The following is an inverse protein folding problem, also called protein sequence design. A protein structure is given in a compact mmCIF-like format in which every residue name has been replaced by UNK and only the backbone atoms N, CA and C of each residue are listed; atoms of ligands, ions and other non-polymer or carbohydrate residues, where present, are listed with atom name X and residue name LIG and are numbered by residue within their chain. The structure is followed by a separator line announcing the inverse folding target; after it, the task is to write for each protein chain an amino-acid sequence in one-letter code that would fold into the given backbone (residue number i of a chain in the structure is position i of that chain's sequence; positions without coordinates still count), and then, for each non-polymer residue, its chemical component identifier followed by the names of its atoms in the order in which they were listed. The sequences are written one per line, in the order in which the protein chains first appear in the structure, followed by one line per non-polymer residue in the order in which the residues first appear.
data_IF_422981595237
#
_entry.id   IF_422981595237
#
_cell.length_a   1.000
_cell.length_b   1.000
_cell.length_c   1.000
_cell.angle_alpha   90.00
_cell.angle_beta   90.00
_cell.angle_gamma   90.00
#
_symmetry.space_group_name_H-M   'P 1'
#
loop_
_entity.id
_entity.type
_entity.pdbx_description
1 polymer ?
2 non-polymer ?
3 water ?
#
# COMPACT_ATOMS: atom_id res chain seq x y z
N UNK A 7 0.16 4.97 36.07
CA UNK A 7 -0.15 3.71 35.36
C UNK A 7 0.12 3.76 33.86
N UNK A 8 -0.28 4.88 33.24
CA UNK A 8 -0.26 5.15 31.82
C UNK A 8 0.78 6.21 31.43
N UNK A 9 1.32 6.07 30.19
CA UNK A 9 2.34 6.92 29.60
C UNK A 9 2.28 6.85 28.06
N UNK A 10 2.49 8.00 27.38
CA UNK A 10 2.51 8.14 25.91
C UNK A 10 3.85 8.80 25.55
N UNK A 11 4.64 8.15 24.65
CA UNK A 11 5.95 8.62 24.19
C UNK A 11 5.87 8.96 22.68
N UNK A 12 6.13 10.21 22.33
CA UNK A 12 6.09 10.71 20.96
C UNK A 12 7.48 11.19 20.58
N UNK A 13 8.28 10.31 19.96
CA UNK A 13 9.70 10.54 19.59
C UNK A 13 9.87 11.11 18.18
N UNK A 14 8.75 11.37 17.50
CA UNK A 14 8.76 11.94 16.17
C UNK A 14 9.22 13.40 16.21
N UNK A 15 10.14 13.80 15.30
CA UNK A 15 10.58 15.19 15.27
C UNK A 15 9.40 16.14 15.13
N UNK A 16 9.44 17.22 15.92
CA UNK A 16 8.44 18.30 15.98
C UNK A 16 8.28 18.99 14.62
N UNK A 17 9.22 18.74 13.68
CA UNK A 17 9.16 19.25 12.32
C UNK A 17 8.24 18.42 11.45
N UNK A 18 7.95 17.16 11.85
CA UNK A 18 7.06 16.27 11.08
C UNK A 18 5.61 16.73 11.06
N UNK A 19 5.00 16.62 9.87
CA UNK A 19 3.62 16.99 9.54
C UNK A 19 2.57 16.47 10.54
N UNK A 20 2.72 15.21 11.01
CA UNK A 20 1.78 14.52 11.89
C UNK A 20 1.92 14.83 13.40
N UNK A 21 2.97 15.59 13.83
CA UNK A 21 3.23 15.91 15.25
C UNK A 21 2.08 16.67 15.93
N UNK A 22 1.72 17.85 15.39
CA UNK A 22 0.62 18.68 15.87
C UNK A 22 -0.67 17.89 15.96
N UNK A 23 -1.12 17.24 14.83
CA UNK A 23 -2.32 16.37 14.88
C UNK A 23 -2.29 15.32 15.98
N UNK A 24 -1.16 14.57 16.12
CA UNK A 24 -1.03 13.53 17.15
C UNK A 24 -1.14 14.07 18.57
N UNK A 25 -0.54 15.26 18.85
CA UNK A 25 -0.64 15.92 20.15
C UNK A 25 -2.04 16.36 20.48
N UNK A 26 -2.78 16.95 19.50
CA UNK A 26 -4.18 17.38 19.69
C UNK A 26 -5.07 16.16 19.99
N UNK A 27 -4.84 15.07 19.25
CA UNK A 27 -5.54 13.82 19.39
C UNK A 27 -5.23 13.13 20.74
N UNK A 28 -3.95 13.12 21.18
CA UNK A 28 -3.57 12.56 22.49
C UNK A 28 -4.20 13.38 23.63
N UNK A 29 -4.19 14.72 23.50
CA UNK A 29 -4.78 15.68 24.44
C UNK A 29 -6.28 15.45 24.61
N UNK A 30 -7.00 15.35 23.48
CA UNK A 30 -8.46 15.21 23.41
C UNK A 30 -9.00 13.87 23.90
N UNK A 31 -8.44 12.74 23.42
CA UNK A 31 -8.99 11.42 23.73
C UNK A 31 -8.29 10.68 24.88
N UNK A 32 -7.11 11.15 25.29
CA UNK A 32 -6.39 10.57 26.44
C UNK A 32 -5.88 11.74 27.32
N UNK A 33 -6.77 12.61 27.87
CA UNK A 33 -6.30 13.76 28.66
C UNK A 33 -5.53 13.41 29.94
N UNK A 34 -5.81 12.23 30.52
CA UNK A 34 -5.20 11.76 31.77
C UNK A 34 -3.86 11.04 31.59
N UNK A 35 -3.45 10.84 30.32
CA UNK A 35 -2.17 10.18 30.02
C UNK A 35 -1.10 11.20 29.61
N UNK A 36 0.02 11.33 30.37
CA UNK A 36 1.05 12.31 29.99
C UNK A 36 1.83 11.98 28.70
N UNK A 37 2.12 13.00 27.88
CA UNK A 37 2.89 12.85 26.64
C UNK A 37 4.37 13.22 26.90
N UNK A 38 5.28 12.31 26.55
CA UNK A 38 6.73 12.47 26.70
C UNK A 38 7.36 12.35 25.31
N UNK A 39 8.47 13.05 25.06
CA UNK A 39 9.18 13.04 23.78
C UNK A 39 10.44 12.17 23.87
N UNK A 40 10.60 11.47 24.98
CA UNK A 40 11.74 10.60 25.24
C UNK A 40 11.33 9.30 25.94
N UNK A 41 11.79 8.20 25.39
CA UNK A 41 11.56 6.86 25.90
C UNK A 41 12.35 6.68 27.21
N UNK A 42 11.67 6.31 28.33
CA UNK A 42 12.41 6.16 29.60
C UNK A 42 13.40 4.98 29.57
N UNK A 43 14.31 4.93 30.56
CA UNK A 43 15.31 3.87 30.68
C UNK A 43 14.61 2.49 30.70
N UNK A 44 13.51 2.35 31.46
CA UNK A 44 12.73 1.11 31.55
C UNK A 44 11.25 1.37 31.38
N UNK A 45 10.53 0.38 30.83
CA UNK A 45 9.09 0.44 30.63
C UNK A 45 8.44 -0.36 31.77
N UNK A 46 8.00 0.34 32.81
CA UNK A 46 7.42 -0.27 34.00
C UNK A 46 5.96 0.17 34.28
N UNK A 47 5.36 0.82 33.26
CA UNK A 47 4.00 1.34 33.21
C UNK A 47 3.48 0.94 31.82
N UNK A 48 2.15 0.95 31.59
CA UNK A 48 1.67 0.66 30.25
C UNK A 48 1.87 1.93 29.43
N UNK A 49 2.54 1.80 28.28
CA UNK A 49 2.92 2.95 27.47
C UNK A 49 2.67 2.77 25.98
N UNK A 50 2.41 3.89 25.32
CA UNK A 50 2.24 3.90 23.88
C UNK A 50 3.31 4.80 23.27
N UNK A 51 4.20 4.20 22.51
CA UNK A 51 5.28 4.86 21.82
C UNK A 51 4.93 5.04 20.34
N UNK A 52 4.69 6.28 19.93
CA UNK A 52 4.47 6.61 18.55
C UNK A 52 5.79 7.24 18.10
N UNK A 53 6.49 6.51 17.24
CA UNK A 53 7.77 6.94 16.69
C UNK A 53 7.96 6.58 15.23
N UNK A 54 9.10 6.98 14.66
CA UNK A 54 9.54 6.60 13.31
C UNK A 54 10.01 5.17 13.47
N UNK A 55 10.02 4.37 12.38
CA UNK A 55 10.35 2.94 12.44
C UNK A 55 11.60 2.62 13.24
N UNK A 56 12.69 3.36 12.95
CA UNK A 56 13.98 3.18 13.61
C UNK A 56 14.00 3.57 15.09
N UNK A 57 13.07 4.46 15.56
CA UNK A 57 13.07 4.85 16.99
C UNK A 57 12.37 3.79 17.87
N UNK A 58 11.56 2.93 17.25
CA UNK A 58 10.84 1.92 18.03
C UNK A 58 11.72 0.77 18.50
N UNK A 59 11.35 0.11 19.61
CA UNK A 59 12.10 -1.00 20.18
C UNK A 59 11.35 -2.29 19.98
N UNK A 60 11.74 -3.03 18.91
CA UNK A 60 11.11 -4.27 18.51
C UNK A 60 11.32 -5.41 19.51
N UNK A 61 12.43 -5.40 20.26
CA UNK A 61 12.70 -6.41 21.29
C UNK A 61 11.79 -6.22 22.51
N UNK A 62 11.52 -4.95 22.90
CA UNK A 62 10.63 -4.60 24.01
C UNK A 62 9.14 -4.77 23.65
N UNK A 63 8.84 -4.85 22.35
CA UNK A 63 7.48 -5.01 21.84
C UNK A 63 7.10 -6.49 21.88
N UNK A 64 8.07 -7.38 21.59
CA UNK A 64 7.82 -8.83 21.60
C UNK A 64 8.04 -9.48 22.96
N UNK A 65 8.65 -8.74 23.91
CA UNK A 65 8.97 -9.26 25.25
C UNK A 65 8.22 -8.57 26.39
N UNK A 66 7.82 -7.29 26.19
CA UNK A 66 7.12 -6.53 27.22
C UNK A 66 5.73 -6.17 26.77
N UNK A 67 4.74 -6.63 27.53
CA UNK A 67 3.35 -6.38 27.21
C UNK A 67 2.88 -5.00 27.64
N UNK A 68 3.75 -4.25 28.35
CA UNK A 68 3.45 -2.89 28.79
C UNK A 68 3.72 -1.90 27.69
N UNK A 69 4.67 -2.24 26.78
CA UNK A 69 5.12 -1.40 25.67
C UNK A 69 4.29 -1.59 24.42
N UNK A 70 3.69 -0.51 23.94
CA UNK A 70 2.89 -0.50 22.71
C UNK A 70 3.54 0.46 21.77
N UNK A 71 3.61 0.08 20.52
CA UNK A 71 4.26 0.86 19.48
C UNK A 71 3.35 0.98 18.22
N UNK A 72 3.66 1.96 17.37
CA UNK A 72 2.93 2.19 16.11
C UNK A 72 3.55 1.38 14.95
N UNK A 73 3.89 0.12 15.20
CA UNK A 73 4.40 -0.79 14.18
C UNK A 73 4.26 -2.23 14.60
N UNK A 74 4.13 -3.12 13.59
CA UNK A 74 4.13 -4.56 13.79
C UNK A 74 5.55 -5.05 13.51
N UNK A 75 5.86 -6.29 13.92
CA UNK A 75 7.18 -6.86 13.76
C UNK A 75 7.34 -7.59 12.42
N UNK A 76 6.41 -8.52 12.11
CA UNK A 76 6.44 -9.34 10.89
C UNK A 76 5.42 -8.82 9.88
N UNK A 77 5.86 -8.00 8.95
CA UNK A 77 4.94 -7.47 7.98
C UNK A 77 5.50 -7.50 6.53
N UNK A 78 6.63 -8.18 6.32
CA UNK A 78 7.33 -8.36 5.03
C UNK A 78 6.43 -8.98 3.95
N UNK A 79 5.54 -9.90 4.37
CA UNK A 79 4.56 -10.59 3.53
C UNK A 79 3.56 -9.63 2.86
N UNK A 80 3.44 -8.36 3.33
CA UNK A 80 2.52 -7.39 2.70
C UNK A 80 3.26 -6.12 2.26
N UNK A 81 4.30 -5.66 2.99
CA UNK A 81 5.00 -4.42 2.59
C UNK A 81 6.06 -4.66 1.51
N UNK A 82 6.39 -5.93 1.22
CA UNK A 82 7.33 -6.23 0.13
C UNK A 82 6.54 -6.75 -1.05
N UNK A 83 6.54 -5.99 -2.17
CA UNK A 83 5.78 -6.30 -3.40
C UNK A 83 6.11 -7.70 -3.99
N UNK A 84 7.33 -8.23 -3.79
CA UNK A 84 7.61 -9.58 -4.29
C UNK A 84 6.84 -10.60 -3.43
N UNK A 85 6.94 -10.43 -2.11
CA UNK A 85 6.31 -11.30 -1.13
C UNK A 85 4.78 -11.17 -1.09
N UNK A 86 4.26 -9.94 -1.35
CA UNK A 86 2.83 -9.63 -1.43
C UNK A 86 2.20 -10.53 -2.48
N UNK A 87 2.84 -10.58 -3.68
CA UNK A 87 2.43 -11.41 -4.82
C UNK A 87 2.30 -12.85 -4.36
N UNK A 88 3.31 -13.38 -3.66
CA UNK A 88 3.30 -14.75 -3.14
C UNK A 88 2.19 -14.98 -2.15
N UNK A 89 1.95 -14.02 -1.26
CA UNK A 89 0.87 -14.10 -0.27
C UNK A 89 -0.49 -14.22 -0.99
N UNK A 90 -0.73 -13.37 -2.00
CA UNK A 90 -1.99 -13.36 -2.76
C UNK A 90 -2.13 -14.64 -3.59
N UNK A 91 -1.09 -15.03 -4.37
CA UNK A 91 -1.10 -16.24 -5.19
C UNK A 91 -1.44 -17.47 -4.40
N UNK A 92 -0.81 -17.66 -3.22
CA UNK A 92 -1.06 -18.86 -2.41
C UNK A 92 -2.44 -18.88 -1.78
N UNK A 93 -3.03 -17.71 -1.56
CA UNK A 93 -4.36 -17.60 -0.98
C UNK A 93 -5.50 -17.83 -2.00
N UNK A 94 -5.38 -17.28 -3.23
CA UNK A 94 -6.41 -17.37 -4.27
C UNK A 94 -6.57 -18.81 -4.80
N UNK A 95 -5.53 -19.66 -4.62
CA UNK A 95 -5.52 -21.07 -5.00
C UNK A 95 -6.73 -21.76 -4.37
N UNK A 96 -6.92 -21.59 -3.04
CA UNK A 96 -8.05 -22.16 -2.31
C UNK A 96 -9.19 -21.16 -2.11
N UNK A 97 -9.13 -19.99 -2.78
CA UNK A 97 -10.15 -18.93 -2.67
C UNK A 97 -10.40 -18.30 -4.04
N UNK A 98 -11.06 -19.07 -4.91
CA UNK A 98 -11.44 -18.77 -6.29
C UNK A 98 -12.37 -17.55 -6.38
N UNK A 99 -13.32 -17.40 -5.44
CA UNK A 99 -14.32 -16.32 -5.50
C UNK A 99 -13.80 -14.95 -5.00
N UNK A 100 -12.63 -14.92 -4.34
CA UNK A 100 -11.98 -13.74 -3.78
C UNK A 100 -11.77 -12.61 -4.80
N UNK A 101 -12.01 -11.35 -4.35
CA UNK A 101 -11.82 -10.11 -5.14
C UNK A 101 -10.35 -10.00 -5.56
N UNK A 102 -9.43 -10.56 -4.75
CA UNK A 102 -7.98 -10.56 -4.99
C UNK A 102 -7.55 -11.25 -6.30
N UNK A 103 -8.44 -12.09 -6.90
CA UNK A 103 -8.23 -12.74 -8.19
C UNK A 103 -8.34 -11.72 -9.32
N UNK A 104 -8.99 -10.56 -9.05
CA UNK A 104 -9.20 -9.46 -10.00
C UNK A 104 -8.50 -8.17 -9.59
N UNK A 105 -8.63 -7.78 -8.30
CA UNK A 105 -8.16 -6.55 -7.68
C UNK A 105 -6.66 -6.50 -7.28
N UNK A 106 -5.78 -7.14 -8.06
CA UNK A 106 -4.35 -7.14 -7.78
C UNK A 106 -3.50 -7.20 -9.05
N UNK A 107 -2.46 -6.36 -9.12
CA UNK A 107 -1.55 -6.32 -10.24
C UNK A 107 -0.38 -7.17 -9.88
N UNK A 108 -0.32 -8.37 -10.45
CA UNK A 108 0.73 -9.33 -10.19
C UNK A 108 2.05 -8.78 -10.71
N UNK A 109 3.14 -9.19 -10.07
CA UNK A 109 4.51 -8.88 -10.47
C UNK A 109 5.34 -10.14 -10.31
N UNK A 110 6.37 -10.27 -11.13
CA UNK A 110 7.27 -11.41 -11.12
C UNK A 110 8.67 -10.91 -11.33
N UNK A 111 9.65 -11.69 -10.88
CA UNK A 111 11.06 -11.38 -11.05
C UNK A 111 11.67 -12.36 -12.02
N UNK A 112 12.31 -11.84 -13.06
CA UNK A 112 12.94 -12.65 -14.09
C UNK A 112 14.41 -12.28 -14.23
N UNK A 113 15.25 -13.28 -14.53
CA UNK A 113 16.68 -13.11 -14.76
C UNK A 113 16.95 -13.66 -16.15
N UNK A 114 17.28 -12.75 -17.08
CA UNK A 114 17.56 -13.13 -18.46
C UNK A 114 18.98 -12.67 -18.77
N UNK A 115 19.83 -13.61 -19.17
CA UNK A 115 21.23 -13.39 -19.52
C UNK A 115 21.30 -12.89 -20.97
N UNK A 116 20.71 -13.66 -21.90
CA UNK A 116 20.66 -13.39 -23.35
C UNK A 116 19.29 -13.79 -23.85
N UNK A 117 18.85 -13.12 -24.92
CA UNK A 117 17.53 -13.29 -25.56
C UNK A 117 17.23 -14.75 -25.95
N UNK A 118 18.25 -15.49 -26.42
CA UNK A 118 18.14 -16.90 -26.83
C UNK A 118 17.75 -17.88 -25.68
N UNK A 119 17.85 -17.42 -24.41
CA UNK A 119 17.51 -18.23 -23.26
C UNK A 119 16.33 -17.71 -22.46
N UNK A 120 15.49 -16.86 -23.11
CA UNK A 120 14.25 -16.29 -22.56
C UNK A 120 13.29 -17.41 -22.17
N UNK A 121 13.19 -18.46 -23.00
CA UNK A 121 12.33 -19.60 -22.71
C UNK A 121 12.73 -20.36 -21.44
N UNK A 122 14.04 -20.41 -21.11
CA UNK A 122 14.52 -21.08 -19.90
C UNK A 122 14.23 -20.23 -18.67
N UNK A 123 14.28 -18.90 -18.82
CA UNK A 123 14.00 -17.96 -17.74
C UNK A 123 12.50 -18.00 -17.38
N UNK A 124 11.62 -18.25 -18.37
CA UNK A 124 10.18 -18.38 -18.18
C UNK A 124 9.81 -19.68 -17.45
N UNK A 125 10.69 -20.69 -17.52
CA UNK A 125 10.51 -21.95 -16.81
C UNK A 125 10.94 -21.79 -15.35
N UNK A 126 12.05 -21.07 -15.09
CA UNK A 126 12.58 -20.75 -13.75
C UNK A 126 11.59 -19.84 -12.91
N UNK A 127 10.48 -19.39 -13.54
CA UNK A 127 9.39 -18.63 -12.95
C UNK A 127 8.13 -19.10 -13.67
N UNK A 128 7.70 -20.35 -13.34
CA UNK A 128 6.56 -21.07 -13.92
C UNK A 128 5.23 -20.34 -13.77
N UNK A 129 5.04 -19.57 -12.67
CA UNK A 129 3.81 -18.80 -12.43
C UNK A 129 3.60 -17.77 -13.56
N UNK A 130 4.69 -17.06 -13.93
CA UNK A 130 4.76 -16.03 -14.96
C UNK A 130 4.45 -16.63 -16.33
N UNK A 131 5.11 -17.76 -16.68
CA UNK A 131 4.92 -18.45 -17.97
C UNK A 131 3.44 -18.70 -18.24
N UNK A 132 2.75 -19.27 -17.23
CA UNK A 132 1.34 -19.65 -17.27
C UNK A 132 0.45 -18.45 -17.45
N UNK A 133 0.80 -17.34 -16.82
CA UNK A 133 0.07 -16.09 -16.93
C UNK A 133 0.15 -15.53 -18.35
N UNK A 134 1.38 -15.45 -18.93
CA UNK A 134 1.64 -14.95 -20.29
C UNK A 134 0.94 -15.82 -21.34
N UNK A 135 0.90 -17.15 -21.08
CA UNK A 135 0.26 -18.15 -21.93
C UNK A 135 -1.26 -17.99 -21.95
N UNK A 136 -1.85 -17.50 -20.84
CA UNK A 136 -3.28 -17.24 -20.70
C UNK A 136 -3.79 -16.14 -21.63
N UNK A 137 -2.90 -15.20 -22.04
CA UNK A 137 -3.12 -14.11 -22.98
C UNK A 137 -4.30 -13.16 -22.62
N UNK A 138 -4.58 -13.00 -21.32
CA UNK A 138 -5.69 -12.19 -20.80
C UNK A 138 -5.28 -10.80 -20.29
N UNK A 139 -3.96 -10.52 -20.16
CA UNK A 139 -3.48 -9.27 -19.56
C UNK A 139 -2.41 -8.55 -20.34
N UNK A 140 -2.19 -7.25 -19.99
CA UNK A 140 -1.12 -6.41 -20.51
C UNK A 140 -0.01 -6.46 -19.48
N UNK A 141 1.23 -6.26 -19.94
CA UNK A 141 2.38 -6.40 -19.07
C UNK A 141 3.39 -5.38 -19.37
N UNK A 142 4.22 -5.14 -18.41
CA UNK A 142 5.30 -4.21 -18.56
C UNK A 142 6.60 -4.91 -18.11
N UNK A 143 7.65 -4.79 -18.94
CA UNK A 143 8.97 -5.34 -18.67
C UNK A 143 9.84 -4.19 -18.12
N UNK A 144 10.03 -4.16 -16.78
CA UNK A 144 10.77 -3.12 -16.08
C UNK A 144 12.17 -3.61 -15.73
N UNK A 145 13.25 -3.01 -16.28
CA UNK A 145 14.59 -3.42 -15.87
C UNK A 145 14.81 -2.84 -14.46
N UNK A 146 14.90 -3.73 -13.43
CA UNK A 146 15.05 -3.41 -12.01
C UNK A 146 15.99 -2.24 -11.70
N UNK A 147 17.03 -2.07 -12.52
CA UNK A 147 17.99 -0.98 -12.39
C UNK A 147 17.84 0.02 -13.53
N UNK A 148 17.80 1.32 -13.19
CA UNK A 148 17.64 2.41 -14.16
C UNK A 148 19.00 3.04 -14.51
N UNK A 152 17.34 -0.34 -20.23
CA UNK A 152 17.05 -0.11 -21.63
C UNK A 152 15.60 0.40 -21.86
N UNK A 153 14.94 0.80 -20.77
CA UNK A 153 13.59 1.35 -20.80
C UNK A 153 12.49 0.34 -20.55
N UNK A 154 11.43 0.76 -19.82
CA UNK A 154 10.30 -0.12 -19.50
C UNK A 154 9.36 -0.23 -20.74
N UNK A 155 9.15 -1.47 -21.23
CA UNK A 155 8.39 -1.79 -22.43
C UNK A 155 7.13 -2.66 -22.20
N UNK A 156 6.07 -2.36 -22.97
CA UNK A 156 4.78 -3.04 -22.94
C UNK A 156 4.76 -4.23 -23.91
N UNK A 157 4.03 -5.28 -23.52
CA UNK A 157 3.81 -6.49 -24.32
C UNK A 157 2.61 -7.24 -23.75
N UNK A 158 2.11 -8.21 -24.50
CA UNK A 158 1.00 -9.07 -24.06
C UNK A 158 1.33 -10.56 -24.21
N UNK A 159 2.21 -10.93 -25.17
CA UNK A 159 2.57 -12.34 -25.44
C UNK A 159 4.08 -12.68 -25.30
N UNK A 160 4.36 -13.98 -25.15
CA UNK A 160 5.71 -14.52 -25.08
C UNK A 160 6.54 -14.10 -26.30
N UNK A 161 5.96 -14.15 -27.54
CA UNK A 161 6.65 -13.71 -28.77
C UNK A 161 6.99 -12.21 -28.75
N UNK A 162 6.04 -11.38 -28.25
CA UNK A 162 6.26 -9.95 -28.10
C UNK A 162 7.43 -9.69 -27.12
N UNK A 163 7.44 -10.39 -25.98
CA UNK A 163 8.53 -10.35 -25.00
C UNK A 163 9.85 -10.81 -25.62
N UNK A 164 9.79 -11.87 -26.44
CA UNK A 164 10.92 -12.44 -27.16
C UNK A 164 11.52 -11.43 -28.15
N UNK A 165 10.67 -10.68 -28.87
CA UNK A 165 11.06 -9.64 -29.83
C UNK A 165 11.70 -8.45 -29.11
N UNK A 166 11.20 -8.11 -27.90
CA UNK A 166 11.75 -7.03 -27.09
C UNK A 166 13.21 -7.40 -26.73
N UNK A 167 13.42 -8.62 -26.17
CA UNK A 167 14.75 -9.13 -25.78
C UNK A 167 15.72 -9.24 -26.94
N UNK A 168 15.25 -9.68 -28.12
CA UNK A 168 16.03 -9.79 -29.35
C UNK A 168 16.54 -8.41 -29.78
N UNK A 169 15.66 -7.39 -29.69
CA UNK A 169 15.98 -6.01 -30.06
C UNK A 169 16.96 -5.34 -29.09
N UNK A 170 17.11 -5.88 -27.85
CA UNK A 170 18.06 -5.36 -26.86
C UNK A 170 19.49 -5.76 -27.25
N UNK A 171 19.64 -6.99 -27.83
CA UNK A 171 20.89 -7.59 -28.30
C UNK A 171 21.46 -6.86 -29.52
N UNK A 172 20.60 -6.25 -30.34
CA UNK A 172 21.00 -5.56 -31.56
C UNK A 172 20.48 -4.13 -31.59
N UNK A 191 24.36 -5.05 -20.61
CA UNK A 191 23.36 -4.39 -19.77
C UNK A 191 23.09 -5.20 -18.47
N UNK A 192 22.02 -4.85 -17.73
CA UNK A 192 21.61 -5.51 -16.48
C UNK A 192 20.67 -6.68 -16.78
N UNK A 193 20.76 -7.75 -15.97
CA UNK A 193 20.06 -9.02 -16.19
C UNK A 193 18.76 -9.24 -15.38
N UNK A 194 18.56 -8.50 -14.28
CA UNK A 194 17.35 -8.67 -13.47
C UNK A 194 16.23 -7.79 -14.03
N UNK A 195 15.01 -8.33 -14.08
CA UNK A 195 13.83 -7.60 -14.58
C UNK A 195 12.60 -7.93 -13.78
N UNK A 196 11.66 -6.99 -13.73
CA UNK A 196 10.36 -7.22 -13.12
C UNK A 196 9.36 -7.19 -14.26
N UNK A 197 8.45 -8.15 -14.28
CA UNK A 197 7.36 -8.25 -15.22
C UNK A 197 6.13 -7.93 -14.37
N UNK A 198 5.57 -6.75 -14.60
CA UNK A 198 4.46 -6.25 -13.81
C UNK A 198 3.22 -6.12 -14.69
N UNK A 199 2.06 -6.59 -14.20
CA UNK A 199 0.78 -6.43 -14.88
C UNK A 199 0.58 -4.93 -15.12
N UNK A 200 0.21 -4.60 -16.34
CA UNK A 200 0.03 -3.21 -16.72
C UNK A 200 -1.43 -2.86 -16.99
N UNK A 201 -1.88 -1.75 -16.44
CA UNK A 201 -3.22 -1.21 -16.62
C UNK A 201 -3.23 -0.23 -17.84
N UNK A 202 -3.60 -0.77 -19.02
CA UNK A 202 -3.63 -0.04 -20.31
C UNK A 202 -4.79 0.94 -20.38
N UNK A 203 -5.77 0.67 -19.53
CA UNK A 203 -7.12 1.16 -19.32
C UNK A 203 -7.23 2.20 -18.13
N UNK A 204 -6.34 3.18 -17.83
CA UNK A 204 -6.59 4.00 -16.63
C UNK A 204 -7.81 4.91 -16.73
N UNK A 205 -8.50 5.17 -15.61
CA UNK A 205 -9.66 6.07 -15.56
C UNK A 205 -9.13 7.49 -15.76
N UNK A 206 -9.64 8.13 -16.81
CA UNK A 206 -9.26 9.49 -17.25
C UNK A 206 -10.44 10.40 -17.08
N UNK A 207 -10.26 11.42 -16.23
CA UNK A 207 -11.27 12.38 -15.83
C UNK A 207 -11.06 13.68 -16.51
N UNK A 208 -12.16 14.34 -16.91
CA UNK A 208 -12.20 15.62 -17.61
C UNK A 208 -11.45 16.68 -16.78
N UNK A 209 -11.93 16.89 -15.55
CA UNK A 209 -11.42 17.83 -14.56
C UNK A 209 -9.88 17.73 -14.30
N UNK A 210 -9.29 16.55 -14.45
CA UNK A 210 -7.87 16.36 -14.27
C UNK A 210 -7.08 16.54 -15.59
N UNK A 211 -7.76 17.02 -16.65
CA UNK A 211 -7.19 17.20 -17.99
C UNK A 211 -6.46 15.93 -18.51
N UNK A 212 -7.11 14.77 -18.35
CA UNK A 212 -6.67 13.47 -18.83
C UNK A 212 -5.42 12.88 -18.21
N UNK A 213 -5.09 13.33 -17.01
CA UNK A 213 -3.95 12.87 -16.23
C UNK A 213 -4.47 11.71 -15.39
N UNK A 214 -3.75 10.58 -15.39
CA UNK A 214 -4.15 9.39 -14.64
C UNK A 214 -3.84 9.57 -13.15
N UNK A 215 -4.43 8.71 -12.29
CA UNK A 215 -4.17 8.81 -10.87
C UNK A 215 -4.19 7.48 -10.20
N UNK A 216 -3.56 7.46 -9.03
CA UNK A 216 -3.66 6.30 -8.17
C UNK A 216 -4.29 6.77 -6.87
N UNK A 217 -4.86 5.82 -6.11
CA UNK A 217 -5.51 6.09 -4.85
C UNK A 217 -4.55 5.67 -3.73
N UNK A 218 -4.35 6.57 -2.78
CA UNK A 218 -3.62 6.28 -1.56
C UNK A 218 -4.71 6.15 -0.48
N UNK A 219 -4.86 4.93 0.03
CA UNK A 219 -5.83 4.60 1.07
C UNK A 219 -5.06 4.28 2.39
N UNK A 220 -5.32 5.05 3.49
CA UNK A 220 -4.68 4.74 4.78
C UNK A 220 -5.47 3.65 5.50
N UNK A 221 -4.77 2.57 5.84
CA UNK A 221 -5.35 1.39 6.47
C UNK A 221 -4.67 1.22 7.82
N UNK A 222 -5.46 1.18 8.91
CA UNK A 222 -4.90 1.00 10.25
C UNK A 222 -5.24 -0.37 10.77
N UNK A 223 -4.21 -1.12 11.12
CA UNK A 223 -4.33 -2.40 11.80
C UNK A 223 -4.16 -2.11 13.24
N UNK A 224 -5.02 -2.67 14.06
CA UNK A 224 -4.95 -2.49 15.51
C UNK A 224 -5.00 -3.85 16.24
N UNK A 225 -3.99 -4.13 17.06
CA UNK A 225 -3.85 -5.33 17.87
C UNK A 225 -3.89 -6.64 17.10
N UNK A 226 -4.54 -7.69 17.69
CA UNK A 226 -4.68 -9.01 17.07
C UNK A 226 -6.16 -9.47 16.99
N UNK A 227 -6.91 -9.09 15.95
CA UNK A 227 -6.57 -8.14 14.89
C UNK A 227 -7.83 -7.44 14.47
N UNK A 228 -7.75 -6.12 14.33
CA UNK A 228 -8.81 -5.30 13.77
C UNK A 228 -8.22 -4.52 12.63
N UNK A 229 -8.93 -4.47 11.50
CA UNK A 229 -8.48 -3.76 10.31
C UNK A 229 -9.46 -2.64 10.02
N UNK A 230 -8.93 -1.41 9.93
CA UNK A 230 -9.72 -0.22 9.74
C UNK A 230 -9.28 0.51 8.50
N UNK A 231 -10.22 0.74 7.60
CA UNK A 231 -9.96 1.50 6.38
C UNK A 231 -10.49 2.91 6.60
N UNK A 232 -9.65 3.90 6.31
CA UNK A 232 -9.98 5.31 6.39
C UNK A 232 -10.62 5.71 5.02
N UNK A 233 -11.92 6.06 5.05
CA UNK A 233 -12.71 6.37 3.85
C UNK A 233 -12.42 7.72 3.19
N UNK A 234 -11.59 8.58 3.80
CA UNK A 234 -11.21 9.85 3.19
C UNK A 234 -9.89 9.55 2.50
N UNK A 235 -9.96 9.11 1.25
CA UNK A 235 -8.80 8.69 0.49
C UNK A 235 -8.22 9.80 -0.42
N UNK A 236 -7.01 9.57 -0.94
CA UNK A 236 -6.31 10.55 -1.75
C UNK A 236 -6.18 10.06 -3.17
N UNK A 237 -6.25 10.99 -4.10
CA UNK A 237 -6.02 10.75 -5.51
C UNK A 237 -4.77 11.59 -5.84
N UNK A 238 -3.70 10.90 -6.26
CA UNK A 238 -2.41 11.48 -6.59
C UNK A 238 -2.30 11.36 -8.09
N UNK A 239 -2.37 12.50 -8.77
CA UNK A 239 -2.33 12.60 -10.24
C UNK A 239 -0.94 12.68 -10.82
N UNK A 240 -0.77 12.08 -12.01
CA UNK A 240 0.49 12.09 -12.76
C UNK A 240 0.71 13.52 -13.34
N UNK A 241 1.96 13.99 -13.57
CA UNK A 241 2.13 15.38 -14.06
C UNK A 241 1.61 15.67 -15.48
N UNK A 242 1.78 14.69 -16.36
CA UNK A 242 1.43 14.81 -17.77
C UNK A 242 0.16 14.05 -18.17
N UNK A 243 -0.45 14.46 -19.28
CA UNK A 243 -1.65 13.82 -19.82
C UNK A 243 -1.27 12.42 -20.27
N UNK A 244 -2.12 11.43 -19.96
CA UNK A 244 -1.87 10.05 -20.33
C UNK A 244 -1.88 9.85 -21.85
N UNK A 245 -0.82 9.23 -22.36
CA UNK A 245 -0.68 8.94 -23.79
C UNK A 245 -0.48 7.42 -23.88
N UNK A 246 -1.47 6.64 -24.40
CA UNK A 246 -1.29 5.19 -24.49
C UNK A 246 -0.22 4.74 -25.50
N UNK A 247 0.72 3.87 -25.08
CA UNK A 247 1.78 3.41 -26.00
C UNK A 247 1.29 2.53 -27.16
N UNK A 248 1.99 2.63 -28.30
CA UNK A 248 1.73 1.92 -29.56
C UNK A 248 2.81 0.84 -29.77
N UNK A 249 2.88 0.27 -31.00
CA UNK A 249 3.91 -0.69 -31.37
C UNK A 249 5.15 0.05 -31.91
N UNK A 250 4.94 1.25 -32.54
CA UNK A 250 6.04 2.09 -33.03
C UNK A 250 6.88 2.64 -31.86
N UNK A 251 6.20 2.94 -30.74
CA UNK A 251 6.79 3.44 -29.50
C UNK A 251 6.07 2.79 -28.29
N UNK A 252 6.70 1.74 -27.70
CA UNK A 252 6.14 0.94 -26.60
C UNK A 252 6.83 1.15 -25.24
N UNK A 253 7.50 2.30 -25.10
CA UNK A 253 8.23 2.66 -23.88
C UNK A 253 7.42 3.70 -23.09
N UNK A 254 7.58 3.69 -21.77
CA UNK A 254 7.01 4.68 -20.84
C UNK A 254 8.06 5.06 -19.80
N UNK A 255 8.00 6.32 -19.31
CA UNK A 255 8.98 6.88 -18.37
C UNK A 255 10.39 6.97 -19.04
N UNK A 256 10.42 7.45 -20.31
CA UNK A 256 11.64 7.66 -21.11
C UNK A 256 12.49 8.77 -20.47
N UNK A 257 11.80 9.80 -19.91
CA UNK A 257 12.37 10.97 -19.23
C UNK A 257 13.15 10.57 -17.98
N UNK A 258 12.90 9.36 -17.44
CA UNK A 258 13.61 8.80 -16.31
C UNK A 258 14.91 8.15 -16.80
N UNK A 259 14.86 7.41 -17.93
CA UNK A 259 16.08 6.79 -18.51
C UNK A 259 16.99 7.82 -19.20
N UNK A 260 16.40 8.96 -19.65
CA UNK A 260 17.12 10.08 -20.27
C UNK A 260 17.82 10.89 -19.17
N UNK A 261 17.20 10.95 -17.96
CA UNK A 261 17.72 11.63 -16.77
C UNK A 261 19.03 11.00 -16.28
N UNK A 262 19.21 9.68 -16.43
CA UNK A 262 20.43 8.98 -16.03
C UNK A 262 21.58 9.21 -17.02
N UNK A 263 21.25 9.51 -18.29
CA UNK A 263 22.23 9.80 -19.34
C UNK A 263 22.83 11.22 -19.18
N UNK A 264 22.11 12.10 -18.46
CA UNK A 264 22.50 13.50 -18.23
C UNK A 264 22.78 13.83 -16.74
N UNK A 265 22.38 12.92 -15.81
CA UNK A 265 22.49 13.01 -14.35
C UNK A 265 21.74 14.21 -13.78
N UNK A 278 0.08 16.63 -8.07
CA UNK A 278 -1.24 17.07 -7.59
C UNK A 278 -1.92 15.99 -6.76
N UNK A 279 -2.39 16.39 -5.57
CA UNK A 279 -3.08 15.57 -4.57
C UNK A 279 -4.42 16.24 -4.24
N UNK A 280 -5.50 15.52 -4.48
CA UNK A 280 -6.90 15.91 -4.24
C UNK A 280 -7.50 14.72 -3.48
N UNK A 281 -8.44 15.01 -2.57
CA UNK A 281 -9.20 14.00 -1.85
C UNK A 281 -10.06 13.29 -2.90
N UNK A 282 -10.01 11.95 -2.88
CA UNK A 282 -10.76 11.13 -3.81
C UNK A 282 -12.23 11.51 -3.96
N UNK A 283 -12.96 11.73 -2.83
CA UNK A 283 -14.38 12.05 -2.84
C UNK A 283 -14.70 13.41 -3.44
N UNK A 284 -13.68 14.28 -3.55
CA UNK A 284 -13.85 15.60 -4.15
C UNK A 284 -13.87 15.50 -5.69
N UNK A 285 -13.57 14.30 -6.29
CA UNK A 285 -13.58 14.14 -7.74
C UNK A 285 -15.05 13.88 -8.20
N UNK A 286 -15.77 14.95 -8.59
CA UNK A 286 -17.19 14.86 -8.93
C UNK A 286 -17.44 14.29 -10.32
N UNK A 287 -16.40 14.21 -11.18
CA UNK A 287 -16.52 13.59 -12.49
C UNK A 287 -16.63 12.07 -12.38
N UNK A 288 -16.42 11.54 -11.15
CA UNK A 288 -16.68 10.14 -10.85
C UNK A 288 -18.09 10.15 -10.28
N UNK A 289 -19.12 9.55 -10.94
CA UNK A 289 -20.47 9.52 -10.30
C UNK A 289 -20.42 8.95 -8.88
N UNK A 290 -21.19 9.51 -7.93
CA UNK A 290 -21.16 9.06 -6.53
C UNK A 290 -21.32 7.55 -6.33
N UNK A 291 -22.17 6.86 -7.11
CA UNK A 291 -22.34 5.41 -6.97
C UNK A 291 -21.07 4.67 -7.41
N UNK A 292 -20.29 5.26 -8.35
CA UNK A 292 -19.02 4.70 -8.78
C UNK A 292 -17.98 4.92 -7.69
N UNK A 293 -18.01 6.07 -7.01
CA UNK A 293 -17.12 6.34 -5.88
C UNK A 293 -17.38 5.34 -4.75
N UNK A 294 -18.67 4.99 -4.50
CA UNK A 294 -19.08 4.04 -3.47
C UNK A 294 -18.66 2.60 -3.80
N UNK A 295 -18.75 2.21 -5.08
CA UNK A 295 -18.34 0.90 -5.60
C UNK A 295 -16.82 0.76 -5.46
N UNK A 296 -16.06 1.87 -5.68
CA UNK A 296 -14.61 1.86 -5.52
C UNK A 296 -14.28 1.65 -4.00
N UNK A 297 -15.08 2.24 -3.12
CA UNK A 297 -14.88 2.11 -1.68
C UNK A 297 -15.18 0.65 -1.26
N UNK A 298 -16.29 0.10 -1.76
CA UNK A 298 -16.72 -1.28 -1.51
C UNK A 298 -15.60 -2.25 -1.93
N UNK A 299 -15.11 -2.13 -3.18
CA UNK A 299 -13.96 -2.92 -3.68
C UNK A 299 -12.72 -2.78 -2.80
N UNK A 300 -12.43 -1.54 -2.34
CA UNK A 300 -11.25 -1.30 -1.49
C UNK A 300 -11.37 -2.07 -0.14
N UNK A 301 -12.52 -1.97 0.50
CA UNK A 301 -12.77 -2.64 1.77
C UNK A 301 -12.71 -4.11 1.62
N UNK A 302 -13.23 -4.64 0.51
CA UNK A 302 -13.18 -6.06 0.24
C UNK A 302 -11.75 -6.57 0.04
N UNK A 303 -10.96 -5.81 -0.74
CA UNK A 303 -9.57 -6.16 -1.07
C UNK A 303 -8.63 -6.13 0.14
N UNK A 304 -8.80 -5.12 1.03
CA UNK A 304 -8.06 -4.94 2.28
C UNK A 304 -8.36 -6.14 3.23
N UNK A 305 -9.64 -6.47 3.43
CA UNK A 305 -10.16 -7.56 4.29
C UNK A 305 -9.59 -8.92 3.84
N UNK A 306 -9.66 -9.19 2.53
CA UNK A 306 -9.17 -10.40 1.87
C UNK A 306 -7.66 -10.50 2.01
N UNK A 307 -6.94 -9.37 1.85
CA UNK A 307 -5.48 -9.35 2.00
C UNK A 307 -5.04 -9.71 3.39
N UNK A 308 -5.69 -9.15 4.40
CA UNK A 308 -5.34 -9.48 5.77
C UNK A 308 -5.70 -10.93 6.11
N UNK A 309 -6.77 -11.49 5.52
CA UNK A 309 -7.11 -12.90 5.72
C UNK A 309 -6.00 -13.78 5.05
N UNK A 310 -5.54 -13.37 3.86
CA UNK A 310 -4.46 -14.03 3.11
C UNK A 310 -3.18 -14.05 3.91
N UNK A 311 -2.72 -12.86 4.36
CA UNK A 311 -1.51 -12.56 5.11
C UNK A 311 -1.35 -13.34 6.40
N UNK A 312 -2.42 -13.41 7.18
CA UNK A 312 -2.48 -14.06 8.48
C UNK A 312 -2.49 -15.59 8.38
N UNK A 313 -3.22 -16.14 7.39
CA UNK A 313 -3.47 -17.57 7.23
C UNK A 313 -2.52 -18.34 6.30
N UNK A 314 -1.64 -17.68 5.52
CA UNK A 314 -0.72 -18.39 4.62
C UNK A 314 0.17 -19.40 5.34
N UNK A 315 0.40 -20.54 4.66
CA UNK A 315 1.21 -21.67 5.12
C UNK A 315 2.72 -21.37 4.94
N UNK A 316 3.03 -20.22 4.28
CA UNK A 316 4.37 -19.68 4.00
C UNK A 316 4.62 -18.47 4.94
N UNK A 317 5.50 -17.52 4.53
CA UNK A 317 5.83 -16.29 5.25
C UNK A 317 4.52 -15.56 5.53
N UNK A 318 4.22 -15.28 6.80
CA UNK A 318 2.96 -14.62 7.15
C UNK A 318 3.11 -13.38 8.04
N UNK A 319 2.03 -12.57 8.07
CA UNK A 319 1.88 -11.38 8.87
C UNK A 319 1.51 -11.87 10.25
N UNK A 320 2.30 -11.52 11.29
CA UNK A 320 2.05 -11.96 12.66
C UNK A 320 1.56 -10.78 13.48
N UNK A 321 0.22 -10.67 13.65
CA UNK A 321 -0.31 -9.57 14.46
C UNK A 321 0.02 -9.71 15.95
N UNK A 322 0.44 -8.61 16.54
CA UNK A 322 0.75 -8.45 17.94
C UNK A 322 -0.36 -7.65 18.59
N UNK A 323 -0.76 -8.06 19.78
CA UNK A 323 -1.79 -7.45 20.61
C UNK A 323 -1.43 -5.98 20.99
N UNK A 324 -0.15 -5.71 21.20
CA UNK A 324 0.34 -4.42 21.64
C UNK A 324 0.86 -3.54 20.49
N UNK A 325 0.50 -3.87 19.27
CA UNK A 325 0.90 -3.08 18.11
C UNK A 325 -0.32 -2.50 17.43
N UNK A 326 -0.11 -1.40 16.72
CA UNK A 326 -1.03 -0.80 15.77
C UNK A 326 -0.16 -0.28 14.64
N UNK A 327 -0.71 -0.14 13.45
CA UNK A 327 0.08 0.39 12.36
C UNK A 327 -0.82 0.94 11.28
N UNK A 328 -0.47 2.13 10.75
CA UNK A 328 -1.24 2.63 9.62
C UNK A 328 -0.34 2.53 8.39
N UNK A 329 -0.86 1.85 7.37
CA UNK A 329 -0.17 1.60 6.13
C UNK A 329 -0.82 2.43 5.03
N UNK A 330 -0.04 2.70 3.98
CA UNK A 330 -0.46 3.39 2.78
C UNK A 330 -0.71 2.39 1.66
N UNK A 331 -2.01 2.12 1.36
CA UNK A 331 -2.38 1.18 0.29
C UNK A 331 -2.54 1.94 -1.00
N UNK A 332 -1.79 1.53 -2.02
CA UNK A 332 -1.86 2.15 -3.34
C UNK A 332 -2.57 1.28 -4.34
N UNK A 333 -3.69 1.83 -4.81
CA UNK A 333 -4.58 1.25 -5.80
C UNK A 333 -4.61 2.06 -7.10
N UNK A 334 -4.70 1.35 -8.22
CA UNK A 334 -4.90 1.92 -9.56
C UNK A 334 -6.40 1.73 -9.88
N UNK A 335 -6.97 2.66 -10.63
CA UNK A 335 -8.36 2.64 -11.05
C UNK A 335 -8.37 2.59 -12.56
N UNK A 336 -9.15 1.66 -13.13
CA UNK A 336 -9.32 1.53 -14.58
C UNK A 336 -10.54 2.30 -15.06
N UNK A 337 -10.72 2.40 -16.40
CA UNK A 337 -11.83 3.14 -17.00
C UNK A 337 -13.22 2.52 -16.73
N UNK A 338 -13.27 1.33 -16.08
CA UNK A 338 -14.53 0.65 -15.70
C UNK A 338 -14.76 0.73 -14.21
N UNK A 339 -14.04 1.68 -13.53
CA UNK A 339 -14.10 1.96 -12.10
C UNK A 339 -13.73 0.74 -11.25
N UNK A 340 -12.82 -0.10 -11.77
CA UNK A 340 -12.29 -1.29 -11.10
C UNK A 340 -10.95 -0.97 -10.46
N UNK A 341 -10.80 -1.31 -9.18
CA UNK A 341 -9.54 -1.05 -8.46
C UNK A 341 -8.54 -2.20 -8.63
N UNK A 342 -7.28 -1.87 -8.55
CA UNK A 342 -6.24 -2.85 -8.64
C UNK A 342 -5.18 -2.52 -7.63
N UNK A 343 -4.99 -3.41 -6.65
CA UNK A 343 -3.96 -3.17 -5.65
C UNK A 343 -2.58 -3.29 -6.28
N UNK A 344 -1.76 -2.26 -6.06
CA UNK A 344 -0.42 -2.22 -6.59
C UNK A 344 0.58 -2.56 -5.48
N UNK A 345 0.50 -1.87 -4.32
CA UNK A 345 1.45 -2.08 -3.22
C UNK A 345 0.92 -1.56 -1.89
N UNK A 346 1.61 -1.98 -0.83
CA UNK A 346 1.33 -1.60 0.54
C UNK A 346 2.65 -0.98 1.02
N UNK A 347 2.59 0.27 1.48
CA UNK A 347 3.74 1.00 1.98
C UNK A 347 3.63 1.24 3.47
N UNK A 348 4.65 0.80 4.19
CA UNK A 348 4.86 0.97 5.61
C UNK A 348 5.42 2.36 5.77
N UNK A 349 5.12 3.01 6.91
CA UNK A 349 5.57 4.34 7.29
C UNK A 349 5.46 5.35 6.12
N UNK A 350 4.23 5.49 5.55
CA UNK A 350 4.05 6.41 4.40
C UNK A 350 4.25 7.87 4.77
N UNK A 351 4.61 8.70 3.77
CA UNK A 351 4.77 10.14 4.02
C UNK A 351 3.35 10.70 4.03
N UNK A 352 2.94 11.20 5.18
CA UNK A 352 1.63 11.81 5.39
C UNK A 352 1.67 13.30 5.01
N UNK A 353 2.88 13.89 4.78
CA UNK A 353 3.02 15.32 4.45
C UNK A 353 2.23 15.77 3.20
N UNK A 354 1.37 16.81 3.39
CA UNK A 354 0.50 17.44 2.39
C UNK A 354 0.54 18.98 2.51
N UNK A 355 -0.14 19.65 1.58
CA UNK A 355 -0.25 21.11 1.58
C UNK A 355 -1.73 21.46 1.44
N UNK A 356 -2.13 22.54 2.10
CA UNK A 356 -3.51 22.99 2.06
C UNK A 356 -4.28 22.64 3.32
N UNK A 357 -5.42 23.31 3.51
CA UNK A 357 -6.30 23.17 4.68
C UNK A 357 -7.15 21.94 4.62
N UNK A 358 -7.71 21.65 3.42
CA UNK A 358 -8.58 20.51 3.16
C UNK A 358 -7.85 19.17 3.40
N UNK A 359 -6.56 19.08 3.01
CA UNK A 359 -5.76 17.88 3.20
C UNK A 359 -5.26 17.75 4.63
N UNK A 360 -5.07 18.88 5.34
CA UNK A 360 -4.69 18.90 6.76
C UNK A 360 -5.85 18.39 7.60
N UNK A 361 -7.10 18.77 7.24
CA UNK A 361 -8.35 18.37 7.87
C UNK A 361 -8.47 16.84 7.75
N UNK A 362 -8.16 16.32 6.56
CA UNK A 362 -8.18 14.90 6.26
C UNK A 362 -7.24 14.11 7.21
N UNK A 363 -6.00 14.64 7.42
CA UNK A 363 -4.98 13.99 8.26
C UNK A 363 -5.33 14.14 9.76
N UNK A 364 -5.95 15.30 10.15
CA UNK A 364 -6.41 15.57 11.53
C UNK A 364 -7.48 14.57 11.98
N UNK A 365 -8.41 14.25 11.08
CA UNK A 365 -9.50 13.33 11.35
C UNK A 365 -8.97 11.90 11.37
N UNK A 366 -7.90 11.62 10.60
CA UNK A 366 -7.29 10.30 10.57
C UNK A 366 -6.70 9.95 11.93
N UNK A 367 -5.84 10.85 12.47
CA UNK A 367 -5.14 10.64 13.74
C UNK A 367 -6.09 10.75 14.92
N UNK A 368 -7.20 11.48 14.76
CA UNK A 368 -8.27 11.56 15.76
C UNK A 368 -8.90 10.16 15.94
N UNK A 369 -9.21 9.47 14.81
CA UNK A 369 -9.81 8.14 14.79
C UNK A 369 -8.88 7.08 15.30
N UNK A 370 -7.59 7.15 14.93
CA UNK A 370 -6.56 6.20 15.33
C UNK A 370 -6.41 6.22 16.85
N UNK A 371 -6.29 7.43 17.42
CA UNK A 371 -6.15 7.60 18.86
C UNK A 371 -7.45 7.24 19.62
N UNK A 372 -8.62 7.73 19.16
CA UNK A 372 -9.90 7.48 19.84
C UNK A 372 -10.43 6.04 19.75
N UNK A 373 -9.99 5.25 18.73
CA UNK A 373 -10.50 3.89 18.49
C UNK A 373 -9.48 2.79 18.76
N UNK A 374 -8.22 3.02 18.37
CA UNK A 374 -7.16 2.03 18.51
C UNK A 374 -6.29 2.23 19.76
N UNK A 375 -5.91 3.51 20.05
CA UNK A 375 -5.02 3.83 21.16
C UNK A 375 -5.75 3.77 22.49
N UNK A 376 -6.94 4.37 22.62
CA UNK A 376 -7.71 4.35 23.89
C UNK A 376 -7.83 2.92 24.51
N UNK A 377 -8.23 1.87 23.73
CA UNK A 377 -8.34 0.51 24.31
C UNK A 377 -7.07 -0.13 24.87
N UNK A 378 -5.87 0.31 24.45
CA UNK A 378 -4.65 -0.28 25.01
C UNK A 378 -4.33 0.37 26.36
N UNK A 379 -5.09 1.41 26.74
CA UNK A 379 -4.98 2.11 28.02
C UNK A 379 -6.21 1.77 28.88
N UNK A 380 -6.93 0.69 28.49
CA UNK A 380 -8.15 0.15 29.11
C UNK A 380 -9.34 1.15 29.06
N UNK A 381 -9.29 2.12 28.13
CA UNK A 381 -10.35 3.12 27.91
C UNK A 381 -11.26 2.66 26.75
N UNK A 382 -12.60 2.74 26.88
CA UNK A 382 -13.48 2.27 25.78
C UNK A 382 -13.28 2.97 24.43
N UNK A 383 -13.30 2.21 23.31
CA UNK A 383 -13.17 2.88 22.00
C UNK A 383 -14.31 3.86 21.72
N UNK A 384 -13.96 5.14 21.49
CA UNK A 384 -14.89 6.23 21.24
C UNK A 384 -15.63 6.03 19.92
N UNK A 385 -16.97 5.84 19.98
CA UNK A 385 -17.81 5.64 18.80
C UNK A 385 -18.66 6.86 18.50
N UNK A 386 -18.75 7.21 17.21
CA UNK A 386 -19.57 8.28 16.68
C UNK A 386 -20.24 7.81 15.38
N UNK A 387 -21.53 8.13 15.20
CA UNK A 387 -22.33 7.75 14.03
C UNK A 387 -21.79 8.37 12.72
N UNK A 388 -21.90 7.61 11.60
CA UNK A 388 -21.44 7.94 10.24
C UNK A 388 -19.90 8.11 10.19
N UNK A 389 -19.21 7.14 10.82
CA UNK A 389 -17.75 7.09 10.91
C UNK A 389 -17.08 6.86 9.55
N UNK A 390 -15.97 7.55 9.32
CA UNK A 390 -15.18 7.35 8.10
C UNK A 390 -14.01 6.38 8.36
N UNK A 391 -13.92 5.85 9.60
CA UNK A 391 -12.92 4.85 10.04
C UNK A 391 -13.70 3.54 10.18
N UNK A 392 -13.72 2.76 9.11
CA UNK A 392 -14.54 1.56 9.01
C UNK A 392 -13.79 0.25 9.30
N UNK A 393 -14.32 -0.55 10.23
CA UNK A 393 -13.78 -1.85 10.55
C UNK A 393 -14.18 -2.83 9.46
N UNK A 394 -13.20 -3.33 8.67
CA UNK A 394 -13.41 -4.20 7.52
C UNK A 394 -13.08 -5.66 7.80
N UNK A 395 -12.34 -5.91 8.88
CA UNK A 395 -11.97 -7.26 9.32
C UNK A 395 -11.71 -7.25 10.78
N UNK A 396 -12.15 -8.32 11.46
CA UNK A 396 -11.88 -8.54 12.87
C UNK A 396 -11.58 -10.02 13.05
N UNK A 397 -10.38 -10.33 13.57
CA UNK A 397 -10.00 -11.71 13.90
C UNK A 397 -9.87 -11.83 15.40
N UNK A 398 -10.38 -12.95 15.97
CA UNK A 398 -10.28 -13.23 17.41
C UNK A 398 -9.08 -14.14 17.64
N UNK A 399 -7.90 -13.54 17.98
CA UNK A 399 -6.67 -14.29 18.26
C UNK A 399 -5.61 -13.44 18.98
#
# INVERSE_FOLDING_TARGET
GPLGSDPAQIVLTIPETEYIYGPLNRSFRKHLPNVPVSRSLPVTIDKLTFHYGDYEQLDMDQLMSNQLYHANSYIYRKAIIRKHYLSHTIHSYVVKNRESILNRAFLESFNIDVDYAEFLDDALDENWELRQELESKEKWWILKPSMSDKGQGIRIFKTIEQLQAIFDSFEEDETDDEDTETNTNKVATSQLRHFIVQEYLHNPLLLSEAHGRKFHIRCYVTCSGDLQVFVYDRMLALFAPNKFVPPTEEYDVLDIEQLACHLTNTCLQTDDDIKSNSVIEFDALKDIPSHRREEIRTQIHEAVSELFKAAVNVDRLNFRPLKNSLETFGFDFLVDSDYQVKLLEVNAFPDFKQTGDDLKNLIDELFDDVVSICVRPMFNLPPLHHQHSKFVEVLKLKSNDW
#
